data_IF_001695965445
#
_entry.id   IF_001695965445
#
_cell.length_a   1.000
_cell.length_b   1.000
_cell.length_c   1.000
_cell.angle_alpha   90.00
_cell.angle_beta   90.00
_cell.angle_gamma   90.00
#
_symmetry.space_group_name_H-M   'P 1'
#
loop_
_entity.id
_entity.type
_entity.pdbx_description
1 polymer ?
#
# COMPACT_ATOMS: atom_id res chain seq x y z
N UNK A 1 -9.07 4.86 -21.94
CA UNK A 1 -9.21 5.11 -20.37
C UNK A 1 -7.92 5.80 -20.25
N UNK A 2 -7.92 7.24 -20.05
CA UNK A 2 -6.81 7.28 -19.06
C UNK A 2 -6.55 7.29 -17.49
N UNK A 3 -5.42 6.61 -17.05
CA UNK A 3 -5.23 6.55 -16.04
C UNK A 3 -5.19 7.77 -14.61
N UNK A 4 -5.71 7.89 -14.15
CA UNK A 4 -6.02 9.66 -13.13
C UNK A 4 -5.50 9.01 -11.85
N UNK A 5 -5.49 7.82 -10.67
CA UNK A 5 -4.76 7.60 -10.09
C UNK A 5 -4.02 5.96 -10.21
N UNK A 6 -3.13 5.72 -10.46
CA UNK A 6 -2.09 4.81 -10.77
C UNK A 6 -1.76 3.67 -9.09
N UNK A 7 -2.21 4.52 -7.86
CA UNK A 7 -2.29 3.98 -6.83
C UNK A 7 -3.36 3.43 -5.99
N UNK A 8 -4.43 4.11 -6.55
CA UNK A 8 -6.16 3.59 -6.53
C UNK A 8 -6.29 2.50 -6.94
N UNK A 9 -5.72 2.20 -8.35
CA UNK A 9 -5.46 1.25 -9.54
C UNK A 9 -4.78 0.11 -8.58
N UNK A 10 -3.94 0.23 -8.02
CA UNK A 10 -2.96 -1.01 -7.24
C UNK A 10 -3.74 -1.46 -5.99
N UNK A 11 -4.25 -0.58 -5.06
CA UNK A 11 -5.03 -1.33 -4.23
C UNK A 11 -6.40 -1.92 -4.98
N UNK A 12 -6.44 -1.36 -5.64
CA UNK A 12 -7.84 -2.19 -6.43
C UNK A 12 -7.88 -2.82 -6.90
N UNK A 13 -6.82 -3.82 -7.50
CA UNK A 13 -6.26 -4.91 -7.81
C UNK A 13 -5.71 -5.89 -6.81
N UNK A 14 -5.20 -5.45 -5.93
CA UNK A 14 -4.45 -6.29 -4.69
C UNK A 14 -6.07 -6.73 -4.36
N UNK A 15 -6.84 -5.95 -3.55
CA UNK A 15 -8.46 -6.28 -3.48
C UNK A 15 -9.19 -7.22 -4.28
N UNK A 16 -8.89 -7.26 -5.53
CA UNK A 16 -9.90 -8.05 -6.52
C UNK A 16 -9.20 -9.25 -6.33
N UNK A 17 -7.51 -9.27 -6.34
CA UNK A 17 -7.29 -10.68 -6.82
C UNK A 17 -7.61 -11.52 -5.10
N UNK A 18 -7.04 -10.44 -3.77
CA UNK A 18 -7.46 -11.14 -2.80
C UNK A 18 -9.03 -12.04 -2.92
N UNK A 19 -10.24 -11.02 -3.16
CA UNK A 19 -11.38 -11.75 -3.08
C UNK A 19 -11.35 -13.09 -3.80
N UNK A 20 -10.92 -12.91 -5.35
CA UNK A 20 -10.33 -13.79 -5.90
C UNK A 20 -9.76 -15.48 -5.63
N UNK A 21 -8.98 -14.89 -4.92
CA UNK A 21 -8.33 -15.59 -3.87
C UNK A 21 -7.24 -15.98 -5.15
N UNK A 22 -6.48 -15.28 -5.47
CA UNK A 22 -5.52 -15.41 -6.54
C UNK A 22 -3.79 -15.53 -5.83
N UNK A 23 -3.19 -16.07 -5.99
CA UNK A 23 -1.98 -16.31 -5.42
C UNK A 23 -0.74 -15.12 -6.00
N UNK A 24 -1.30 -14.55 -6.34
CA UNK A 24 -0.51 -13.31 -7.25
C UNK A 24 -1.05 -12.54 -8.22
N UNK A 25 -1.18 -10.83 -7.90
CA UNK A 25 -1.27 -10.06 -9.08
C UNK A 25 -0.30 -9.06 -9.60
N UNK A 26 -0.56 -8.89 -10.75
CA UNK A 26 0.58 -8.42 -11.57
C UNK A 26 0.01 -6.95 -12.19
N UNK A 27 0.57 -5.84 -11.42
CA UNK A 27 0.63 -4.70 -11.47
C UNK A 27 2.00 -3.73 -12.59
N UNK A 28 0.94 -2.95 -13.45
CA UNK A 28 2.11 -2.20 -13.88
C UNK A 28 3.58 -1.45 -12.57
N UNK A 29 4.22 -1.52 -13.27
CA UNK A 29 5.51 -0.84 -12.57
C UNK A 29 5.96 0.36 -12.33
N UNK A 30 6.52 0.94 -10.88
CA UNK A 30 7.00 2.37 -10.79
C UNK A 30 7.95 1.82 -9.68
N UNK A 31 8.18 3.14 -9.06
CA UNK A 31 8.81 3.37 -8.30
C UNK A 31 8.42 3.45 -6.65
N UNK A 32 7.01 4.20 -6.77
CA UNK A 32 6.08 4.60 -5.75
C UNK A 32 5.58 3.18 -5.85
N UNK A 33 5.28 2.58 -6.30
CA UNK A 33 3.79 1.07 -6.14
C UNK A 33 5.72 -0.09 -5.23
N UNK A 34 6.29 0.39 -6.04
CA UNK A 34 7.38 -0.56 -5.74
C UNK A 34 7.82 -0.30 -3.81
N UNK A 35 8.07 0.65 -3.13
CA UNK A 35 7.99 0.97 -1.96
C UNK A 35 7.08 0.87 -1.29
N UNK A 36 5.91 1.12 -1.95
CA UNK A 36 4.71 0.69 -1.31
C UNK A 36 4.47 -0.81 -1.04
N UNK A 37 4.88 -1.96 -1.77
CA UNK A 37 4.91 -3.02 -1.72
C UNK A 37 5.92 -3.66 -1.01
N UNK A 38 6.70 -3.04 -0.93
CA UNK A 38 7.70 -3.24 0.24
C UNK A 38 7.46 -3.13 1.32
N UNK A 39 6.52 -1.57 2.12
CA UNK A 39 5.92 -1.23 3.27
C UNK A 39 4.72 -2.71 3.30
N UNK A 40 4.43 -2.82 2.66
CA UNK A 40 3.10 -4.25 2.58
C UNK A 40 4.12 -5.18 3.12
N UNK A 41 4.97 -5.98 2.51
CA UNK A 41 5.95 -6.79 2.95
C UNK A 41 6.06 -6.86 4.50
N UNK A 42 6.79 -5.74 4.62
CA UNK A 42 7.56 -5.42 5.78
C UNK A 42 6.10 -5.64 7.13
N UNK A 43 5.13 -4.79 7.01
CA UNK A 43 4.11 -4.97 7.87
C UNK A 43 3.30 -6.43 7.38
N UNK A 44 3.46 -7.56 6.93
CA UNK A 44 3.41 -8.95 6.67
C UNK A 44 1.54 -9.25 6.04
N UNK A 45 1.28 -8.23 5.76
CA UNK A 45 0.06 -7.82 5.03
C UNK A 45 0.04 -8.86 3.44
N UNK A 46 1.07 -8.46 3.41
CA UNK A 46 1.50 -9.62 1.69
C UNK A 46 2.98 -10.59 1.81
N UNK A 47 3.09 -11.67 1.01
CA UNK A 47 4.08 -12.98 1.22
C UNK A 47 5.09 -12.12 1.04
N UNK A 48 5.47 -11.80 -0.48
CA UNK A 48 6.52 -10.92 -1.41
C UNK A 48 6.03 -10.37 -2.27
N UNK A 49 6.71 -9.72 -3.09
CA UNK A 49 6.77 -8.82 -4.27
C UNK A 49 7.93 -9.08 -5.33
N UNK A 50 7.75 -9.18 -6.91
CA UNK A 50 8.96 -9.49 -7.74
C UNK A 50 9.03 -8.24 -8.55
N UNK A 51 10.05 -7.52 -8.41
CA UNK A 51 9.99 -6.74 -10.07
C UNK A 51 10.36 -7.27 -11.43
N UNK A 52 9.51 -7.24 -12.18
CA UNK A 52 9.72 -7.95 -13.31
C UNK A 52 10.25 -7.05 -14.16
N UNK A 53 11.21 -6.68 -14.66
CA UNK A 53 11.89 -5.61 -15.71
C UNK A 53 11.21 -6.43 -17.52
N UNK A 54 10.43 -5.48 -18.43
CA UNK A 54 10.00 -5.78 -19.30
C UNK A 54 10.43 -4.41 -20.69
N UNK A 55 10.55 -4.93 -21.65
CA UNK A 55 11.08 -3.85 -22.43
C UNK A 55 9.63 -2.22 -22.54
N UNK A 56 9.24 -2.40 -21.64
CA UNK A 56 8.33 -1.41 -21.07
C UNK A 56 8.66 -0.53 -19.58
N UNK A 57 7.79 -0.44 -18.59
CA UNK A 57 7.84 0.08 -17.63
C UNK A 57 7.77 -0.66 -16.23
N UNK A 58 7.95 -2.33 -16.89
CA UNK A 58 8.29 -3.09 -15.73
C UNK A 58 7.33 -3.63 -15.41
N UNK A 59 6.67 -4.64 -14.71
CA UNK A 59 5.52 -5.48 -13.63
C UNK A 59 6.18 -5.86 -12.56
N UNK A 60 5.30 -5.30 -11.44
CA UNK A 60 5.58 -5.65 -10.40
C UNK A 60 4.38 -6.86 -9.96
N UNK A 61 5.23 -7.86 -9.71
CA UNK A 61 4.30 -8.96 -9.33
C UNK A 61 3.92 -9.15 -7.99
N UNK A 62 2.86 -9.01 -7.40
CA UNK A 62 2.74 -9.25 -5.56
C UNK A 62 2.08 -10.56 -5.34
N UNK A 63 2.42 -10.82 -4.33
CA UNK A 63 2.32 -12.38 -3.76
C UNK A 63 1.57 -12.34 -2.84
N UNK A 64 0.28 -12.78 -2.82
CA UNK A 64 -0.80 -12.46 -1.88
C UNK A 64 -0.57 -13.53 -0.27
N UNK A 65 -0.99 -12.84 0.69
CA UNK A 65 -0.96 -13.43 1.78
C UNK A 65 -2.45 -14.30 2.52
N UNK A 66 -2.39 -15.63 2.63
CA UNK A 66 -3.34 -16.18 3.26
C UNK A 66 -3.14 -17.18 4.24
N UNK A 67 -4.23 -16.58 5.09
CA UNK A 67 -3.95 -17.18 7.16
C UNK A 67 -5.04 -18.38 6.37
N UNK A 68 -4.98 -18.94 7.50
CA UNK A 68 -5.97 -20.77 7.77
C UNK A 68 -7.16 -20.27 7.16
N UNK A 69 -7.80 -21.38 6.39
CA UNK A 69 -8.79 -21.28 5.66
C UNK A 69 -8.81 -20.47 4.72
N UNK A 70 -7.86 -19.78 3.88
CA UNK A 70 -8.07 -18.98 2.66
C UNK A 70 -8.28 -17.85 3.03
N UNK A 71 -8.68 -17.56 4.72
CA UNK A 71 -8.78 -15.88 4.96
C UNK A 71 -7.75 -15.07 4.25
N UNK A 72 -7.72 -13.72 3.59
CA UNK A 72 -6.76 -12.93 2.90
C UNK A 72 -6.37 -11.98 3.83
N UNK A 73 -5.49 -12.11 4.34
CA UNK A 73 -4.31 -11.20 5.29
C UNK A 73 -4.98 -9.67 5.42
N UNK A 74 -5.06 -8.97 4.06
CA UNK A 74 -5.58 -8.08 4.23
C UNK A 74 -7.28 -7.52 3.95
N UNK A 75 -8.23 -7.32 4.97
CA UNK A 75 -9.01 -6.77 4.98
C UNK A 75 -9.40 -5.74 4.31
N UNK A 76 -8.92 -4.83 4.43
CA UNK A 76 -9.56 -3.56 4.11
C UNK A 76 -8.39 -2.41 3.48
N UNK A 77 -8.86 -1.97 2.51
CA UNK A 77 -7.42 -1.18 1.52
C UNK A 77 -8.54 -0.09 1.58
N UNK A 78 -7.87 1.42 1.89
CA UNK A 78 -8.69 2.18 1.45
C UNK A 78 -7.71 3.52 1.08
N UNK A 79 -7.69 4.25 -0.02
CA UNK A 79 -7.11 5.56 -0.51
C UNK A 79 -7.33 6.70 0.20
N UNK A 80 -6.91 7.65 0.60
CA UNK A 80 -6.97 8.66 1.60
C UNK A 80 -6.40 9.85 1.13
N UNK A 81 -5.54 9.91 0.53
CA UNK A 81 -4.99 11.51 -0.36
C UNK A 81 -5.34 11.15 -1.88
N UNK A 82 -6.67 11.46 -2.37
CA UNK A 82 -6.71 11.43 -3.83
C UNK A 82 -6.18 12.70 -4.50
N UNK A 83 -6.02 12.70 -5.89
CA UNK A 83 -5.51 13.85 -6.76
C UNK A 83 -6.87 15.01 -6.65
N UNK A 84 -7.82 14.57 -6.61
CA UNK A 84 -8.75 15.87 -5.98
C UNK A 84 -8.53 16.57 -4.88
N UNK A 85 -8.41 15.57 -4.01
CA UNK A 85 -8.16 16.20 -2.74
C UNK A 85 -6.81 15.62 -2.03
N UNK A 86 -6.10 16.13 -1.59
CA UNK A 86 -4.76 15.80 -1.08
C UNK A 86 -4.94 15.99 0.67
N UNK A 87 -4.15 14.86 1.13
CA UNK A 87 -4.39 14.76 2.69
C UNK A 87 -3.04 14.81 3.16
N UNK A 88 -2.60 15.60 3.80
CA UNK A 88 -1.59 15.94 4.57
C UNK A 88 -1.41 15.66 5.89
N UNK A 89 -0.82 15.43 6.92
CA UNK A 89 -0.86 15.47 8.63
C UNK A 89 1.02 15.49 8.63
N UNK A 90 0.70 16.04 9.76
CA UNK A 90 2.08 16.76 11.06
C UNK A 90 2.70 14.79 11.84
N UNK A 91 3.60 14.98 11.92
CA UNK A 91 4.01 13.87 12.63
C UNK A 91 3.52 13.53 13.84
N UNK A 92 3.38 14.97 14.99
CA UNK A 92 2.26 14.84 15.98
C UNK A 92 0.81 13.84 15.74
N UNK A 93 0.23 14.51 15.27
CA UNK A 93 -1.13 14.53 13.83
C UNK A 93 -1.68 13.19 13.43
N UNK A 94 -0.43 12.51 13.38
CA UNK A 94 -0.84 11.26 12.59
C UNK A 94 -1.45 10.29 13.73
N UNK A 95 -2.95 9.43 13.23
CA UNK A 95 -4.17 8.81 13.75
C UNK A 95 -3.45 7.70 13.27
N UNK A 96 -4.17 6.61 14.74
CA UNK A 96 -3.79 5.25 14.70
C UNK A 96 -5.04 4.79 13.46
N UNK A 97 -4.69 3.60 13.06
CA UNK A 97 -6.16 3.21 12.12
C UNK A 97 -6.28 2.03 12.76
N UNK A 98 -7.95 1.94 13.28
CA UNK A 98 -8.32 1.18 13.96
C UNK A 98 -7.73 0.58 15.39
N UNK A 99 -7.95 1.72 16.23
CA UNK A 99 -6.88 1.52 17.44
C UNK A 99 -5.62 0.96 17.62
N UNK A 100 -4.42 1.29 15.74
CA UNK A 100 -3.40 0.66 15.92
C UNK A 100 -3.73 -1.27 15.30
N UNK A 101 -4.48 -1.63 15.05
CA UNK A 101 -4.90 -3.10 14.33
C UNK A 101 -4.64 -2.84 12.79
N UNK A 102 -4.66 -1.77 12.45
CA UNK A 102 -4.18 -1.15 10.76
C UNK A 102 -3.17 -0.52 10.70
N UNK A 103 -2.53 -0.15 9.27
CA UNK A 103 -1.63 0.75 9.40
C UNK A 103 -1.82 2.17 7.90
N UNK A 104 -1.69 2.86 8.45
CA UNK A 104 -1.70 4.12 7.09
C UNK A 104 -0.08 4.14 6.91
N UNK A 105 -0.21 4.29 5.60
CA UNK A 105 1.01 4.85 4.78
C UNK A 105 1.41 5.86 4.12
N UNK A 106 2.24 6.47 4.44
CA UNK A 106 2.88 8.07 4.62
C UNK A 106 3.69 8.00 3.74
N UNK A 107 3.82 9.08 2.32
CA UNK A 107 4.90 9.77 1.69
C UNK A 107 5.35 10.67 2.75
N UNK A 108 6.89 10.54 3.04
CA UNK A 108 7.48 11.61 3.56
C UNK A 108 8.76 12.18 2.92
N UNK A 109 9.43 13.03 3.46
CA UNK A 109 11.02 13.33 3.39
C UNK A 109 11.84 12.60 3.49
N UNK A 110 11.48 11.13 4.00
CA UNK A 110 12.68 10.41 4.42
C UNK A 110 12.17 9.23 3.82
N UNK A 111 11.30 9.33 2.59
CA UNK A 111 10.20 8.36 2.06
C UNK A 111 9.23 7.48 2.44
N UNK A 112 8.42 6.50 1.85
CA UNK A 112 6.98 6.10 2.30
C UNK A 112 7.64 5.01 3.18
N UNK A 113 6.74 5.38 4.37
CA UNK A 113 6.90 4.60 5.97
C UNK A 113 5.17 4.10 6.17
N UNK A 114 5.39 3.77 7.44
CA UNK A 114 4.37 3.37 8.09
C UNK A 114 3.86 4.46 9.17
N UNK A 115 2.41 4.60 9.40
CA UNK A 115 2.37 5.37 10.44
C UNK A 115 3.49 5.14 11.70
N UNK A 116 3.46 3.67 12.36
CA UNK A 116 4.53 3.58 13.56
C UNK A 116 5.32 4.70 13.24
N UNK A 117 5.98 4.21 12.24
CA UNK A 117 8.00 5.03 12.01
C UNK A 117 7.17 6.49 11.90
N UNK A 118 6.12 6.93 11.01
CA UNK A 118 6.20 8.49 11.01
C UNK A 118 6.10 8.32 12.57
N UNK A 119 5.66 8.51 13.44
CA UNK A 119 5.18 9.12 15.10
C UNK A 119 6.88 8.69 15.26
N UNK A 120 7.63 7.20 15.76
CA UNK A 120 8.47 7.53 15.90
C UNK A 120 9.88 8.33 15.56
N UNK A 121 9.66 8.47 14.27
CA UNK A 121 10.77 9.72 14.00
C UNK A 121 10.45 10.89 13.65
N UNK A 122 9.30 11.51 14.15
CA UNK A 122 8.64 12.83 14.17
C UNK A 122 8.40 13.14 12.73
N UNK A 123 8.03 12.47 11.56
CA UNK A 123 7.91 13.55 10.54
C UNK A 123 6.76 12.73 10.24
N UNK A 124 6.09 14.03 9.39
CA UNK A 124 4.87 13.77 8.75
C UNK A 124 4.77 14.17 7.42
N UNK A 125 3.70 13.98 7.05
CA UNK A 125 3.67 13.02 4.82
C UNK A 125 2.18 13.59 4.64
N UNK A 126 2.03 13.15 3.62
CA UNK A 126 0.72 13.10 2.51
C UNK A 126 0.16 11.41 3.15
N UNK A 127 -0.68 11.03 3.70
CA UNK A 127 -1.37 9.92 4.00
C UNK A 127 -1.91 8.99 2.83
N UNK A 128 -1.01 8.23 2.12
CA UNK A 128 -1.67 7.93 0.91
C UNK A 128 -2.53 6.85 0.87
N UNK A 129 -2.42 5.88 1.86
CA UNK A 129 -3.68 4.77 1.92
C UNK A 129 -3.56 4.05 4.05
N UNK A 130 -5.00 3.73 4.07
CA UNK A 130 -5.11 2.74 5.39
C UNK A 130 -5.35 1.38 4.39
N UNK A 131 -4.84 0.55 5.36
CA UNK A 131 -4.63 -0.67 4.88
C UNK A 131 -4.99 -1.67 6.56
N UNK A 132 -5.65 -2.69 6.45
CA UNK A 132 -6.16 -3.25 7.84
C UNK A 132 -6.72 -5.19 7.29
#
# INVERSE_FOLDING_TARGET
MSMSDPIADTLTRIRNAGKAKFNSVDIPGSKLKTELAKVLRSAGFIRNYKFLKDDKQGLLRVYLKYGPGQSNAIIGLERVSKPSRRVYVKGKDIKQVLNGMGIAILSTSKGIMTDKRARKENVGGEILCNIW
#
